data_IF_184527836064
#
_entry.id   IF_184527836064
#
_cell.length_a   1.000
_cell.length_b   1.000
_cell.length_c   1.000
_cell.angle_alpha   90.00
_cell.angle_beta   90.00
_cell.angle_gamma   90.00
#
_symmetry.space_group_name_H-M   'P 1'
#
loop_
_entity.id
_entity.type
_entity.pdbx_description
1 polymer ?
#
# COMPACT_ATOMS: atom_id res chain seq x y z
N UNK A 1 -5.32 12.57 -20.58
CA UNK A 1 -5.86 13.70 -21.08
C UNK A 1 -5.27 14.75 -22.61
N UNK A 2 -4.08 14.55 -22.62
CA UNK A 2 -3.87 14.84 -23.98
C UNK A 2 -4.57 14.76 -25.63
N UNK A 3 -4.72 13.53 -25.20
CA UNK A 3 -5.62 12.65 -26.51
C UNK A 3 -7.47 14.04 -26.48
N UNK A 4 -7.67 13.81 -24.76
CA UNK A 4 -9.16 14.33 -24.97
C UNK A 4 -9.11 15.40 -25.27
N UNK A 5 -7.96 16.62 -25.10
CA UNK A 5 -7.99 17.75 -25.56
C UNK A 5 -7.53 17.90 -26.84
N UNK A 6 -6.49 17.34 -27.51
CA UNK A 6 -6.81 17.46 -29.05
C UNK A 6 -8.01 17.03 -29.68
N UNK A 7 -8.67 16.01 -29.26
CA UNK A 7 -9.95 15.66 -30.20
C UNK A 7 -10.76 17.42 -29.67
N UNK A 8 -11.14 17.64 -28.58
CA UNK A 8 -11.87 18.41 -28.11
C UNK A 8 -11.72 19.64 -28.30
N UNK A 9 -10.47 20.24 -28.22
CA UNK A 9 -10.19 21.81 -28.15
C UNK A 9 -9.35 21.80 -29.33
N UNK A 10 -9.15 20.62 -30.47
CA UNK A 10 -8.41 20.61 -31.44
C UNK A 10 -6.98 21.68 -31.72
N UNK A 11 -6.98 22.86 -32.17
CA UNK A 11 -5.47 23.50 -31.88
C UNK A 11 -5.52 24.78 -31.13
N UNK A 12 -6.93 25.42 -30.93
CA UNK A 12 -7.03 26.44 -30.79
C UNK A 12 -6.88 26.62 -29.31
N UNK A 13 -6.39 28.44 -28.75
CA UNK A 13 -5.85 28.64 -27.59
C UNK A 13 -7.13 28.67 -26.81
N UNK A 14 -7.26 28.13 -25.57
CA UNK A 14 -8.42 28.52 -24.84
C UNK A 14 -8.23 28.76 -23.27
N UNK A 15 -9.33 29.11 -22.51
CA UNK A 15 -9.09 29.68 -21.08
C UNK A 15 -9.38 28.53 -20.46
N UNK A 16 -8.62 28.37 -18.94
CA UNK A 16 -8.62 27.35 -18.23
C UNK A 16 -9.19 27.73 -16.88
N UNK A 17 -10.18 27.88 -16.07
CA UNK A 17 -10.81 28.31 -14.51
C UNK A 17 -10.09 27.64 -14.13
N UNK A 18 -9.17 28.08 -12.92
CA UNK A 18 -9.03 26.87 -11.93
C UNK A 18 -9.36 27.37 -10.54
N UNK A 19 -10.20 26.53 -10.03
CA UNK A 19 -10.47 27.06 -8.76
C UNK A 19 -9.39 27.55 -7.24
N UNK A 20 -8.14 28.02 -7.87
CA UNK A 20 -7.57 28.25 -6.32
C UNK A 20 -8.00 29.36 -5.91
N UNK A 21 -7.63 29.42 -4.71
CA UNK A 21 -7.95 30.33 -3.85
C UNK A 21 -6.98 31.39 -3.15
N UNK A 22 -6.63 32.48 -2.50
CA UNK A 22 -5.69 33.46 -2.12
C UNK A 22 -4.67 32.64 -1.03
N UNK A 23 -5.07 31.57 -0.79
CA UNK A 23 -4.41 31.02 0.39
C UNK A 23 -3.45 29.95 -0.35
N UNK A 24 -3.88 29.77 -1.82
CA UNK A 24 -2.83 28.54 -2.78
C UNK A 24 -1.61 29.26 -3.71
N UNK A 25 -1.07 30.06 -3.48
CA UNK A 25 -0.30 31.17 -4.56
C UNK A 25 0.72 30.34 -5.10
N UNK A 26 1.12 29.06 -4.52
CA UNK A 26 2.34 28.60 -4.77
C UNK A 26 2.14 27.36 -5.88
N UNK A 27 0.45 27.34 -5.55
CA UNK A 27 -0.17 26.14 -6.47
C UNK A 27 -0.61 26.56 -7.99
N UNK A 28 -1.01 28.47 -8.04
CA UNK A 28 -1.03 29.24 -8.96
C UNK A 28 0.57 29.52 -9.74
N UNK A 29 1.71 29.90 -8.69
CA UNK A 29 2.75 29.44 -9.52
C UNK A 29 3.18 28.67 -10.48
N UNK A 30 3.21 27.38 -9.39
CA UNK A 30 3.19 26.14 -10.28
C UNK A 30 2.76 25.68 -11.72
N UNK A 31 1.21 25.91 -11.76
CA UNK A 31 0.20 25.49 -12.45
C UNK A 31 0.62 26.73 -14.23
N UNK A 32 0.97 27.92 -13.80
CA UNK A 32 1.07 28.82 -14.56
C UNK A 32 2.28 28.82 -15.52
N UNK A 33 3.27 27.91 -14.76
CA UNK A 33 4.29 27.31 -16.06
C UNK A 33 3.68 26.15 -16.30
N UNK A 34 2.95 25.59 -16.55
CA UNK A 34 2.08 24.44 -16.99
C UNK A 34 1.47 25.08 -18.55
N UNK A 35 2.27 24.81 -19.60
CA UNK A 35 1.79 25.82 -20.54
C UNK A 35 0.87 25.01 -21.76
N UNK A 36 0.77 23.41 -21.64
CA UNK A 36 0.40 22.44 -22.74
C UNK A 36 0.41 22.84 -24.34
N UNK A 37 1.78 22.98 -24.24
CA UNK A 37 1.80 22.97 -26.24
C UNK A 37 1.73 24.70 -26.30
N UNK A 38 1.88 25.41 -25.62
CA UNK A 38 1.52 27.16 -25.52
C UNK A 38 -0.36 27.60 -25.67
N UNK A 39 -0.96 26.69 -25.80
CA UNK A 39 -2.38 26.52 -25.86
C UNK A 39 -3.41 27.09 -24.54
N UNK A 40 -3.14 26.88 -23.63
CA UNK A 40 -3.78 27.02 -22.31
C UNK A 40 -3.48 28.46 -21.81
N UNK A 41 -4.46 28.86 -21.53
CA UNK A 41 -4.25 29.91 -21.00
C UNK A 41 -4.97 30.05 -19.25
N UNK A 42 -4.78 29.86 -18.67
CA UNK A 42 -5.03 29.83 -17.05
C UNK A 42 -5.56 30.78 -16.67
N UNK A 43 -6.62 31.03 -15.64
CA UNK A 43 -6.82 32.35 -15.32
C UNK A 43 -7.80 31.39 -13.76
N UNK A 44 -7.76 32.72 -12.14
CA UNK A 44 -7.85 31.95 -11.08
C UNK A 44 -8.87 32.80 -10.56
N UNK A 45 -9.92 32.75 -10.88
CA UNK A 45 -11.17 33.75 -10.60
C UNK A 45 -11.02 33.44 -9.11
N UNK A 46 -11.15 32.47 -8.20
CA UNK A 46 -11.38 32.94 -6.80
C UNK A 46 -10.19 33.44 -5.91
N UNK A 47 -9.00 33.46 -6.52
CA UNK A 47 -8.10 34.04 -6.58
C UNK A 47 -8.22 35.47 -6.82
N UNK A 48 -8.30 36.06 -7.65
CA UNK A 48 -8.63 37.09 -8.47
C UNK A 48 -9.63 38.02 -7.51
N UNK A 49 -10.27 37.83 -7.25
CA UNK A 49 -11.95 38.36 -6.27
C UNK A 49 -11.60 38.15 -5.03
N UNK A 50 -10.18 37.25 -4.24
CA UNK A 50 -9.32 37.60 -2.93
C UNK A 50 -10.33 36.77 -2.33
N UNK A 51 -10.58 36.03 -2.62
CA UNK A 51 -11.23 35.21 -1.42
C UNK A 51 -10.60 33.80 -1.07
N UNK A 52 -10.75 33.97 0.52
CA UNK A 52 -10.06 32.31 1.01
C UNK A 52 -10.65 31.59 1.11
N UNK A 53 -9.72 30.07 1.54
CA UNK A 53 -10.72 28.97 1.87
C UNK A 53 -11.81 29.28 2.67
N UNK A 54 -12.25 29.94 3.81
CA UNK A 54 -12.96 30.02 4.53
C UNK A 54 -14.62 31.16 4.09
N UNK A 55 -14.07 32.11 3.24
CA UNK A 55 -14.93 32.72 2.12
C UNK A 55 -15.56 31.67 1.45
N UNK A 56 -14.75 31.28 0.55
CA UNK A 56 -15.49 29.77 -0.22
C UNK A 56 -16.15 28.98 0.34
N UNK A 57 -15.84 28.46 1.28
CA UNK A 57 -17.14 27.74 2.63
C UNK A 57 -17.55 27.86 3.06
N UNK A 58 -17.87 29.46 3.28
CA UNK A 58 -19.43 30.34 3.98
C UNK A 58 -20.07 30.36 2.83
N UNK A 59 -19.43 31.17 1.50
CA UNK A 59 -20.55 30.67 0.39
C UNK A 59 -20.75 29.70 -0.43
N UNK A 60 -20.11 28.64 -0.08
CA UNK A 60 -21.11 27.33 -0.44
C UNK A 60 -22.38 27.02 0.55
N UNK A 61 -22.25 27.05 1.66
CA UNK A 61 -22.23 27.14 3.06
C UNK A 61 -24.06 27.61 3.06
N UNK A 62 -24.01 29.20 2.54
CA UNK A 62 -25.37 29.66 2.60
C UNK A 62 -25.98 30.05 1.30
N UNK A 63 -25.59 29.08 0.42
CA UNK A 63 -26.40 28.94 -1.08
C UNK A 63 -26.85 27.60 -1.03
N UNK A 64 -26.77 26.24 0.22
CA UNK A 64 -27.37 25.20 -0.13
C UNK A 64 -27.23 24.61 1.57
N UNK A 65 -27.02 25.26 2.60
CA UNK A 65 -26.78 24.67 3.67
C UNK A 65 -26.08 23.71 4.34
N UNK A 66 -25.16 23.46 3.79
CA UNK A 66 -24.17 22.28 3.91
C UNK A 66 -22.77 23.06 4.46
N UNK A 67 -22.12 22.17 5.18
CA UNK A 67 -20.69 22.24 5.18
C UNK A 67 -20.20 21.51 4.77
N UNK A 68 -19.21 21.78 3.27
CA UNK A 68 -18.22 20.36 2.92
C UNK A 68 -17.17 20.32 3.35
N UNK A 69 -16.64 19.02 3.96
CA UNK A 69 -15.50 18.56 4.11
C UNK A 69 -14.38 18.87 3.41
N UNK A 70 -13.17 19.05 3.65
CA UNK A 70 -11.86 19.22 2.47
C UNK A 70 -11.58 18.12 1.99
N UNK A 71 -12.02 17.96 0.44
CA UNK A 71 -11.86 16.84 -0.47
C UNK A 71 -13.14 15.64 -0.13
N UNK A 72 -14.45 16.29 -1.15
CA UNK A 72 -15.62 15.05 -1.44
C UNK A 72 -15.38 13.90 -1.46
N UNK A 73 -14.18 12.88 -1.62
CA UNK A 73 -14.04 12.14 -1.38
C UNK A 73 -13.79 11.31 -0.03
N UNK A 74 -14.66 10.52 0.19
CA UNK A 74 -14.63 9.75 2.48
C UNK A 74 -13.63 9.08 1.91
N UNK A 75 -13.14 8.56 0.81
CA UNK A 75 -12.01 7.39 0.44
C UNK A 75 -10.46 7.96 -0.08
N UNK A 76 -10.61 9.85 0.09
CA UNK A 76 -9.07 10.04 0.10
C UNK A 76 -8.16 9.72 1.60
N UNK A 77 -7.19 8.71 1.22
CA UNK A 77 -6.03 8.96 2.54
C UNK A 77 -4.85 9.80 2.07
N UNK A 78 -4.48 10.44 1.20
CA UNK A 78 -4.02 11.30 1.21
C UNK A 78 -4.52 13.15 1.91
N UNK A 79 -4.05 12.95 3.11
CA UNK A 79 -4.03 14.30 3.92
C UNK A 79 -2.27 15.24 4.08
N UNK A 80 -2.50 16.48 4.39
CA UNK A 80 -1.15 16.99 4.91
C UNK A 80 -1.18 16.92 6.10
N UNK A 81 -0.25 17.45 6.67
CA UNK A 81 0.17 16.60 8.78
C UNK A 81 -0.96 17.07 8.78
N UNK A 82 -1.18 18.83 8.82
CA UNK A 82 -1.64 20.10 9.67
C UNK A 82 -3.34 19.50 9.47
N UNK A 83 -4.01 18.85 8.58
CA UNK A 83 -5.34 17.97 8.17
C UNK A 83 -5.86 17.04 8.64
N UNK A 84 -4.96 16.39 9.67
CA UNK A 84 -4.92 14.72 10.57
C UNK A 84 -5.86 15.11 11.42
N UNK A 85 -6.30 15.87 12.18
CA UNK A 85 -7.37 15.78 12.95
C UNK A 85 -8.63 15.59 12.40
N UNK A 86 -9.17 16.18 10.74
CA UNK A 86 -10.62 16.38 10.55
C UNK A 86 -10.13 14.98 9.46
N UNK A 87 -8.93 14.36 8.85
CA UNK A 87 -8.81 12.74 8.53
C UNK A 87 -9.65 11.97 9.65
N UNK A 88 -8.81 11.73 10.92
CA UNK A 88 -9.27 11.00 11.84
C UNK A 88 -10.52 10.83 12.28
N UNK A 89 -11.29 12.54 12.12
CA UNK A 89 -13.12 12.02 12.79
C UNK A 89 -13.55 11.76 11.38
N UNK A 90 -13.14 11.76 10.05
CA UNK A 90 -13.70 10.81 8.83
C UNK A 90 -13.69 9.40 9.36
N UNK A 91 -12.20 8.93 9.32
CA UNK A 91 -11.98 7.88 9.46
C UNK A 91 -13.23 7.33 10.46
N UNK A 92 -13.47 7.85 11.66
CA UNK A 92 -13.97 7.24 12.88
C UNK A 92 -15.30 7.80 12.71
N UNK A 93 -15.89 8.19 11.38
CA UNK A 93 -17.27 8.35 11.17
C UNK A 93 -17.93 7.20 9.73
N UNK A 94 -16.51 7.08 9.55
CA UNK A 94 -17.10 6.01 8.27
C UNK A 94 -15.66 4.90 8.15
N UNK A 95 -15.57 4.38 9.29
CA UNK A 95 -14.25 2.97 9.42
C UNK A 95 -14.47 2.24 8.44
N UNK A 96 -16.04 1.64 7.93
CA UNK A 96 -15.50 0.66 7.09
C UNK A 96 -15.08 0.95 5.69
N UNK A 97 -15.13 2.50 5.35
CA UNK A 97 -14.35 3.25 3.77
C UNK A 97 -13.13 3.26 4.33
N UNK A 98 -12.60 3.61 5.72
CA UNK A 98 -11.68 3.66 5.75
C UNK A 98 -10.61 2.76 5.79
N UNK A 99 -10.96 1.54 5.96
CA UNK A 99 -10.26 -0.03 6.02
C UNK A 99 -9.36 -0.26 4.80
N UNK A 100 -10.20 0.02 3.37
CA UNK A 100 -10.08 0.02 1.66
C UNK A 100 -8.61 0.32 1.78
N UNK A 101 -8.36 1.62 2.17
CA UNK A 101 -7.20 2.69 2.49
C UNK A 101 -6.08 1.84 2.87
N UNK A 102 -6.16 1.05 4.33
CA UNK A 102 -5.28 0.49 5.05
C UNK A 102 -4.81 -0.89 4.48
N UNK A 103 -5.86 -1.13 3.43
CA UNK A 103 -5.62 -2.73 2.78
C UNK A 103 -4.83 -2.58 1.84
N UNK A 104 -4.88 -1.39 1.40
CA UNK A 104 -4.30 -0.95 -0.12
C UNK A 104 -2.65 -0.29 0.44
N UNK A 105 -2.52 0.53 1.78
CA UNK A 105 -1.05 0.73 2.20
C UNK A 105 -0.15 -0.41 2.95
N UNK A 106 -1.07 -1.81 3.31
CA UNK A 106 -0.87 -2.64 3.43
C UNK A 106 -0.22 -3.55 2.45
N UNK A 107 -0.88 -3.54 1.31
CA UNK A 107 -0.17 -4.35 0.14
C UNK A 107 1.12 -3.49 -0.28
N UNK A 108 1.10 -2.20 -0.87
CA UNK A 108 2.06 -1.63 -1.22
C UNK A 108 3.14 -1.38 0.08
N UNK A 109 2.95 -1.00 0.89
CA UNK A 109 4.27 -1.72 2.32
C UNK A 109 4.22 -2.88 1.85
N UNK A 110 3.87 -3.97 2.21
CA UNK A 110 4.50 -5.11 1.98
C UNK A 110 5.55 -5.50 0.92
N UNK A 111 4.87 -4.83 -0.43
CA UNK A 111 5.56 -5.30 -1.61
C UNK A 111 6.92 -4.05 -1.93
N UNK A 112 6.66 -3.02 -1.30
CA UNK A 112 7.83 -2.27 -1.18
C UNK A 112 7.88 -1.59 0.33
N UNK A 113 8.81 -1.88 1.30
CA UNK A 113 9.04 -1.04 2.04
C UNK A 113 8.97 0.20 2.31
N UNK A 114 9.53 0.74 1.42
CA UNK A 114 9.23 2.44 0.99
C UNK A 114 8.11 3.24 0.31
N UNK A 115 6.99 2.23 0.43
CA UNK A 115 5.71 2.68 0.00
C UNK A 115 4.81 3.15 0.82
N UNK A 116 5.21 3.83 2.06
CA UNK A 116 4.04 4.30 3.51
C UNK A 116 3.54 5.36 2.70
N UNK A 117 2.43 5.42 2.89
CA UNK A 117 1.71 7.03 2.33
C UNK A 117 2.18 8.10 2.69
N UNK A 118 2.64 8.58 3.75
CA UNK A 118 3.61 9.62 4.34
C UNK A 118 5.16 9.52 4.18
N UNK A 119 5.89 8.51 3.44
CA UNK A 119 7.05 8.54 2.83
C UNK A 119 7.98 8.19 4.46
N UNK A 120 8.81 9.33 4.15
CA UNK A 120 9.65 9.09 6.01
C UNK A 120 8.86 9.14 7.13
N UNK A 121 7.73 9.82 7.02
CA UNK A 121 6.75 9.94 8.35
C UNK A 121 5.74 8.84 8.82
N UNK A 122 6.30 7.48 7.65
CA UNK A 122 5.66 6.19 8.47
C UNK A 122 4.12 5.88 7.27
N UNK A 123 3.59 5.32 7.87
CA UNK A 123 2.73 4.22 7.91
C UNK A 123 1.05 4.98 8.29
N UNK A 124 0.14 4.92 7.19
CA UNK A 124 -1.23 5.30 8.11
C UNK A 124 -1.46 4.17 8.96
N UNK A 125 -1.30 3.06 9.06
CA UNK A 125 -1.62 2.42 9.87
C UNK A 125 -0.58 2.60 11.38
N UNK A 126 0.69 3.12 11.52
CA UNK A 126 1.06 3.72 12.38
C UNK A 126 0.78 4.94 13.08
N UNK A 127 0.43 5.88 11.72
CA UNK A 127 -0.81 6.88 12.60
C UNK A 127 -2.29 6.71 13.34
N UNK A 128 -2.97 5.71 12.41
CA UNK A 128 -4.12 5.29 13.34
C UNK A 128 -3.83 4.89 14.83
N UNK A 129 -2.56 4.18 15.10
CA UNK A 129 -2.42 3.65 16.08
C UNK A 129 -1.83 4.47 16.98
N UNK A 130 -1.23 5.78 16.94
CA UNK A 130 -0.52 6.72 17.59
C UNK A 130 -1.85 7.26 17.88
N UNK A 131 -2.93 7.81 17.41
CA UNK A 131 -3.62 8.71 17.85
C UNK A 131 -5.48 7.72 18.00
N UNK A 132 -5.35 6.56 18.80
CA UNK A 132 -6.02 5.71 18.40
C UNK A 132 -7.02 5.05 18.31
N UNK A 133 -7.35 4.78 16.90
CA UNK A 133 -8.53 4.82 15.85
C UNK A 133 -8.79 3.51 15.72
N UNK A 134 -9.35 2.59 17.05
CA UNK A 134 -9.38 1.38 17.93
C UNK A 134 -10.51 0.58 16.58
N UNK A 135 -11.91 1.55 16.45
CA UNK A 135 -13.16 0.94 15.87
C UNK A 135 -12.19 0.84 14.28
N UNK A 136 -11.67 1.65 13.80
CA UNK A 136 -10.98 1.61 12.09
C UNK A 136 -9.32 0.22 12.36
N UNK A 137 -9.06 0.08 13.19
CA UNK A 137 -7.70 -0.40 13.32
C UNK A 137 -8.48 -2.36 13.38
N UNK A 138 -9.38 -2.37 14.19
CA UNK A 138 -10.16 -3.58 14.73
C UNK A 138 -10.83 -4.31 13.37
N UNK A 139 -11.77 -3.33 12.88
CA UNK A 139 -11.77 -3.89 11.20
C UNK A 139 -10.62 -3.97 10.63
N UNK A 140 -10.03 -3.40 10.17
CA UNK A 140 -8.69 -3.80 9.75
C UNK A 140 -7.83 -5.67 9.98
N UNK A 141 -8.14 -5.71 11.25
CA UNK A 141 -7.51 -6.85 11.59
C UNK A 141 -8.77 -7.94 11.14
N UNK A 142 -9.68 -7.35 11.50
CA UNK A 142 -11.08 -8.41 10.55
C UNK A 142 -10.88 -8.76 9.48
N UNK A 143 -10.80 -7.42 8.86
CA UNK A 143 -10.59 -7.71 7.05
C UNK A 143 -9.55 -8.61 6.87
N UNK A 144 -8.23 -8.41 6.95
CA UNK A 144 -7.06 -9.16 7.18
C UNK A 144 -7.27 -10.87 7.12
N UNK A 145 -7.85 -10.78 8.70
CA UNK A 145 -8.37 -12.85 8.73
C UNK A 145 -9.01 -13.44 7.99
N UNK A 146 -10.32 -12.12 7.04
CA UNK A 146 -11.07 -12.72 6.23
C UNK A 146 -10.89 -12.57 5.21
N UNK A 147 -9.81 -12.22 4.26
CA UNK A 147 -9.27 -12.36 3.02
C UNK A 147 -8.42 -13.06 2.48
N UNK A 148 -8.27 -13.61 1.53
CA UNK A 148 -7.31 -14.72 0.98
C UNK A 148 -5.75 -13.88 0.86
N UNK A 149 -4.79 -14.73 1.35
CA UNK A 149 -3.75 -14.53 1.21
C UNK A 149 -2.89 -15.18 0.18
N UNK A 150 -1.65 -14.56 -0.37
CA UNK A 150 -0.82 -15.22 -1.21
C UNK A 150 0.54 -14.89 -0.60
N UNK A 151 1.40 -15.60 -0.75
CA UNK A 151 2.76 -15.62 -0.83
C UNK A 151 3.55 -15.27 -2.07
N UNK A 152 3.99 -13.74 -2.47
CA UNK A 152 4.53 -13.44 -3.04
C UNK A 152 5.58 -13.50 -3.48
N UNK A 153 6.69 -13.89 -4.54
CA UNK A 153 7.63 -13.58 -4.91
C UNK A 153 8.37 -12.55 -5.99
N UNK A 154 9.40 -11.24 -5.14
CA UNK A 154 8.80 -10.30 -6.10
C UNK A 154 10.69 -10.02 -5.94
N UNK A 155 10.66 -9.66 -7.84
CA UNK A 155 12.14 -9.53 -7.76
C UNK A 155 12.03 -8.09 -8.81
N UNK A 156 13.09 -7.49 -8.29
CA UNK A 156 13.58 -5.71 -8.72
C UNK A 156 15.11 -5.85 -9.41
N UNK A 157 15.24 -5.30 -10.58
CA UNK A 157 16.35 -4.71 -10.86
C UNK A 157 16.47 -3.24 -10.93
N UNK A 158 16.90 -2.22 -10.45
CA UNK A 158 16.86 -0.32 -10.29
C UNK A 158 18.27 -0.08 -10.82
N UNK A 159 17.92 1.04 -11.83
CA UNK A 159 18.91 1.71 -12.69
C UNK A 159 19.49 2.95 -12.02
N UNK A 160 18.36 3.35 -11.48
CA UNK A 160 18.30 4.78 -10.37
C UNK A 160 17.24 4.53 -9.48
N UNK A 161 17.80 5.99 -8.67
CA UNK A 161 16.46 5.52 -7.18
C UNK A 161 14.79 6.02 -7.99
N UNK A 162 14.25 4.72 -7.59
CA UNK A 162 12.96 4.67 -7.93
C UNK A 162 12.68 4.21 -9.16
N UNK A 163 13.80 3.73 -10.24
CA UNK A 163 13.77 3.36 -11.37
C UNK A 163 13.84 1.89 -11.20
N UNK A 164 12.93 1.25 -11.07
CA UNK A 164 12.75 -0.51 -11.60
C UNK A 164 11.95 -1.00 -12.57
N UNK A 165 13.09 -1.71 -13.14
CA UNK A 165 11.93 -3.09 -14.23
C UNK A 165 11.64 -4.08 -12.33
N UNK A 166 10.31 -5.14 -12.51
CA UNK A 166 10.06 -5.96 -11.45
C UNK A 166 9.26 -6.61 -12.14
N UNK A 167 9.14 -8.27 -11.22
CA UNK A 167 8.13 -8.97 -11.73
C UNK A 167 7.74 -9.51 -9.82
N UNK A 168 6.63 -9.64 -10.07
CA UNK A 168 5.54 -9.74 -8.88
C UNK A 168 5.12 -11.22 -9.76
N UNK A 169 5.23 -12.24 -8.90
CA UNK A 169 4.59 -14.01 -9.20
C UNK A 169 4.02 -13.96 -8.03
N UNK A 170 2.92 -14.97 -7.87
CA UNK A 170 2.20 -15.32 -7.35
C UNK A 170 2.37 -17.00 -6.58
N UNK A 171 3.35 -17.57 -6.34
CA UNK A 171 3.99 -18.61 -5.60
C UNK A 171 3.76 -19.60 -4.86
N UNK A 172 2.29 -19.08 -3.88
CA UNK A 172 1.48 -19.83 -3.51
C UNK A 172 -0.23 -19.04 -2.73
N UNK A 173 -1.14 -19.81 -2.84
CA UNK A 173 -2.34 -18.78 -2.18
C UNK A 173 -2.95 -19.46 -1.15
N UNK A 174 -3.89 -18.84 -0.06
CA UNK A 174 -4.31 -19.54 1.13
C UNK A 174 -4.60 -18.87 2.31
N UNK A 175 -4.52 -19.52 3.28
CA UNK A 175 -5.56 -18.01 4.21
C UNK A 175 -3.49 -17.51 4.74
N UNK A 176 -4.20 -16.75 5.82
CA UNK A 176 -3.35 -16.07 6.58
C UNK A 176 -1.72 -16.80 6.92
N UNK A 177 -1.98 -17.53 8.24
CA UNK A 177 -1.47 -18.76 8.57
C UNK A 177 -0.99 -19.55 7.93
N UNK A 178 -1.15 -20.02 6.89
CA UNK A 178 -0.70 -20.74 5.65
C UNK A 178 0.29 -20.01 5.08
N UNK A 179 0.12 -18.97 4.39
CA UNK A 179 0.99 -18.46 3.75
C UNK A 179 2.15 -17.79 4.78
N UNK A 180 1.68 -17.29 5.92
CA UNK A 180 3.13 -16.82 6.96
C UNK A 180 3.84 -18.10 7.11
N UNK A 181 3.28 -19.36 7.74
CA UNK A 181 3.74 -20.47 8.10
C UNK A 181 4.65 -20.92 6.51
N UNK A 182 4.73 -20.84 5.27
CA UNK A 182 5.36 -21.44 4.13
C UNK A 182 5.92 -20.37 4.15
N UNK A 183 6.09 -18.78 4.49
CA UNK A 183 7.57 -17.90 4.19
C UNK A 183 8.54 -18.61 5.60
N UNK A 184 7.76 -19.06 6.28
CA UNK A 184 8.66 -19.05 7.95
C UNK A 184 9.65 -20.76 7.30
N UNK A 185 8.79 -21.62 6.62
CA UNK A 185 9.35 -22.92 6.51
C UNK A 185 10.17 -22.34 5.45
N UNK A 186 10.26 -21.87 4.45
CA UNK A 186 11.06 -21.22 3.24
C UNK A 186 12.12 -21.24 3.60
N UNK A 187 12.04 -19.79 4.79
CA UNK A 187 13.14 -19.30 5.58
C UNK A 187 14.04 -20.56 6.28
N UNK A 188 13.51 -21.41 7.10
CA UNK A 188 14.21 -22.32 7.77
C UNK A 188 15.32 -23.63 6.53
N UNK A 189 14.26 -23.89 5.38
CA UNK A 189 14.91 -24.39 4.59
C UNK A 189 16.12 -24.14 3.59
N UNK A 190 16.32 -22.25 3.70
CA UNK A 190 16.95 -21.60 3.06
C UNK A 190 18.14 -21.36 4.16
N UNK A 191 18.22 -21.46 5.38
CA UNK A 191 18.53 -20.82 6.42
C UNK A 191 19.14 -19.19 6.34
N UNK A 192 18.17 -18.64 6.01
CA UNK A 192 18.24 -17.75 6.05
C UNK A 192 17.59 -16.96 7.12
N UNK A 193 17.01 -15.82 7.91
CA UNK A 193 16.50 -14.90 8.59
C UNK A 193 14.92 -13.89 8.48
N UNK A 194 13.88 -14.30 8.38
CA UNK A 194 13.07 -13.42 7.56
C UNK A 194 13.12 -11.91 8.82
N UNK A 195 13.27 -10.96 7.72
CA UNK A 195 13.15 -9.34 8.18
C UNK A 195 11.75 -8.79 8.61
N UNK A 196 11.36 -8.64 9.69
CA UNK A 196 10.24 -7.76 9.73
C UNK A 196 10.10 -6.00 10.21
N UNK A 197 9.79 -5.43 9.21
CA UNK A 197 9.56 -3.94 9.40
C UNK A 197 8.27 -3.24 9.36
N UNK A 198 7.46 -2.46 10.13
CA UNK A 198 6.56 -1.88 9.80
C UNK A 198 5.17 -3.11 10.04
N UNK A 199 5.74 -4.41 10.41
CA UNK A 199 3.99 -5.28 10.36
C UNK A 199 4.39 -6.10 9.15
N UNK A 200 5.64 -6.00 8.42
CA UNK A 200 5.65 -6.60 7.53
C UNK A 200 6.47 -7.98 7.68
N UNK A 201 6.62 -9.14 6.91
CA UNK A 201 7.78 -10.18 7.33
C UNK A 201 8.15 -10.25 5.78
N UNK A 202 9.64 -10.25 5.53
CA UNK A 202 9.80 -10.66 4.42
C UNK A 202 11.38 -11.44 4.18
N UNK A 203 11.20 -12.39 3.42
CA UNK A 203 12.63 -13.18 3.10
C UNK A 203 13.13 -12.75 2.01
N UNK A 204 14.05 -12.07 2.31
CA UNK A 204 15.08 -11.53 1.51
C UNK A 204 15.78 -12.46 1.15
N UNK A 205 16.76 -12.58 -0.36
CA UNK A 205 17.07 -14.05 -0.35
C UNK A 205 18.85 -13.14 -0.38
N UNK A 206 18.98 -11.94 -0.85
CA UNK A 206 20.21 -11.17 -0.50
C UNK A 206 19.68 -9.71 0.34
N UNK A 207 20.66 -9.54 1.23
CA UNK A 207 20.64 -8.19 0.90
C UNK A 207 20.61 -7.30 0.23
N UNK A 208 19.42 -6.01 0.24
CA UNK A 208 19.86 -5.30 -0.96
C UNK A 208 20.96 -4.12 -0.61
N UNK A 209 22.21 -4.12 -1.38
CA UNK A 209 23.69 -3.20 -1.53
C UNK A 209 22.92 -2.22 -1.80
N UNK A 210 23.09 -1.01 -0.89
CA UNK A 210 22.45 0.55 -0.78
C UNK A 210 22.77 1.29 -1.98
N UNK A 211 24.09 0.93 -2.50
CA UNK A 211 24.92 2.12 -3.13
C UNK A 211 25.54 2.15 -4.55
N UNK A 212 24.85 0.79 -5.49
CA UNK A 212 25.42 0.84 -6.91
C UNK A 212 24.19 0.33 -7.45
N UNK A 213 23.90 1.21 -8.62
CA UNK A 213 23.18 0.65 -9.46
C UNK A 213 24.14 -0.26 -10.82
N UNK A 214 23.68 -1.17 -11.47
CA UNK A 214 22.58 -2.00 -11.29
C UNK A 214 22.14 -2.74 -10.47
N UNK A 215 20.92 -2.55 -9.26
CA UNK A 215 21.00 -3.54 -7.98
C UNK A 215 19.96 -4.36 -8.14
N UNK A 216 20.14 -5.72 -8.04
CA UNK A 216 19.09 -6.48 -7.96
C UNK A 216 18.52 -6.46 -6.69
N UNK A 217 17.35 -7.17 -6.71
CA UNK A 217 16.75 -7.55 -5.10
C UNK A 217 15.70 -8.84 -4.98
N UNK A 218 16.02 -10.24 -4.57
CA UNK A 218 14.44 -11.20 -4.49
C UNK A 218 14.03 -11.07 -3.04
N UNK A 219 12.90 -10.85 -2.81
CA UNK A 219 11.89 -11.66 -1.69
C UNK A 219 11.26 -12.46 -1.95
N UNK A 220 10.55 -13.19 -0.84
CA UNK A 220 9.10 -13.38 -0.38
C UNK A 220 9.01 -12.89 0.46
N UNK A 221 7.20 -12.87 0.38
CA UNK A 221 6.54 -11.74 1.39
C UNK A 221 5.05 -12.60 1.21
N UNK A 222 4.40 -12.55 3.07
CA UNK A 222 3.08 -13.26 2.64
C UNK A 222 2.07 -11.50 2.71
N UNK A 223 1.11 -11.84 2.17
CA UNK A 223 0.10 -10.89 2.26
C UNK A 223 -0.98 -10.83 1.62
N UNK A 224 -2.37 -10.22 1.30
CA UNK A 224 -3.51 -10.31 1.12
C UNK A 224 -3.44 -10.72 -0.63
N UNK A 225 -4.16 -10.82 -1.39
CA UNK A 225 -4.14 -11.87 -2.24
C UNK A 225 -4.61 -10.45 -3.31
N UNK A 226 -4.68 -9.92 -3.30
CA UNK A 226 -5.06 -8.38 -4.17
C UNK A 226 -4.40 -8.18 -5.19
N UNK A 227 -3.37 -8.34 -5.36
CA UNK A 227 -2.16 -7.84 -6.46
C UNK A 227 -1.89 -9.04 -7.54
N UNK A 228 -1.95 -8.94 -8.19
CA UNK A 228 -2.20 -9.46 -10.17
C UNK A 228 -0.64 -9.61 -9.77
N UNK A 229 -0.19 -10.61 -10.82
CA UNK A 229 0.73 -10.83 -11.06
C UNK A 229 1.24 -10.38 -12.31
N UNK A 230 2.56 -9.47 -12.76
CA UNK A 230 2.57 -8.54 -13.51
C UNK A 230 4.38 -8.85 -13.80
N UNK A 231 5.07 -8.52 -14.79
CA UNK A 231 5.97 -8.19 -15.61
C UNK A 231 6.49 -7.68 -16.70
N UNK A 232 7.20 -6.78 -16.88
CA UNK A 232 7.77 -6.26 -18.05
C UNK A 232 8.35 -7.69 -19.29
N UNK A 233 7.88 -7.36 -20.30
CA UNK A 233 8.26 -8.14 -21.81
C UNK A 233 9.93 -8.33 -21.54
N UNK A 234 10.71 -8.48 -21.63
CA UNK A 234 12.16 -8.98 -21.47
C UNK A 234 12.72 -8.88 -19.68
N UNK A 235 12.24 -9.15 -18.69
CA UNK A 235 12.33 -8.86 -17.43
C UNK A 235 13.51 -9.72 -16.89
N UNK A 236 13.48 -11.33 -17.90
CA UNK A 236 14.37 -12.08 -17.43
C UNK A 236 15.27 -12.14 -17.47
N UNK A 237 15.93 -11.56 -19.14
CA UNK A 237 17.51 -11.48 -19.49
C UNK A 237 17.46 -10.35 -18.91
N UNK A 238 17.01 -9.55 -18.38
CA UNK A 238 17.85 -7.96 -17.62
C UNK A 238 17.90 -8.38 -16.46
N UNK A 239 17.08 -9.39 -15.38
CA UNK A 239 17.72 -9.44 -14.27
C UNK A 239 18.85 -10.41 -14.26
N UNK A 240 18.73 -11.42 -15.04
CA UNK A 240 20.15 -12.22 -15.14
C UNK A 240 21.25 -12.15 -15.57
N UNK A 241 21.52 -10.69 -16.07
CA UNK A 241 22.20 -10.13 -16.62
C UNK A 241 23.13 -9.57 -15.28
N UNK A 242 22.10 -9.21 -14.60
CA UNK A 242 22.61 -7.82 -13.20
C UNK A 242 22.40 -8.75 -12.46
N UNK A 243 21.88 -9.59 -11.41
CA UNK A 243 21.94 -10.50 -10.43
C UNK A 243 23.15 -11.35 -10.25
N UNK A 244 23.84 -11.26 -9.28
CA UNK A 244 24.94 -11.99 -8.59
C UNK A 244 24.34 -13.25 -8.78
N UNK A 245 25.63 -14.38 -8.85
CA UNK A 245 25.14 -15.98 -9.26
C UNK A 245 24.67 -16.34 -7.70
N UNK A 246 24.73 -15.76 -6.85
CA UNK A 246 24.71 -16.38 -5.37
C UNK A 246 22.92 -16.26 -5.08
N UNK A 247 23.00 -14.61 -6.02
CA UNK A 247 21.53 -14.72 -5.46
C UNK A 247 20.42 -15.65 -6.72
N UNK A 248 20.99 -15.69 -7.76
CA UNK A 248 20.47 -16.60 -8.73
C UNK A 248 20.10 -18.31 -8.53
N UNK A 249 21.36 -19.14 -7.74
CA UNK A 249 21.48 -19.95 -6.86
C UNK A 249 20.35 -19.93 -6.03
N UNK A 250 20.20 -19.01 -5.26
CA UNK A 250 19.55 -18.84 -4.07
C UNK A 250 17.91 -18.75 -4.10
N UNK A 251 17.81 -17.95 -5.24
CA UNK A 251 16.33 -17.96 -6.18
C UNK A 251 15.68 -19.52 -6.78
N UNK A 252 16.73 -20.28 -7.15
CA UNK A 252 16.60 -21.18 -8.26
C UNK A 252 16.07 -22.21 -7.05
N UNK A 253 17.27 -22.26 -5.49
CA UNK A 253 17.03 -23.60 -4.31
C UNK A 253 15.21 -22.62 -3.70
N UNK A 254 14.94 -21.41 -3.82
CA UNK A 254 13.80 -21.25 -2.74
C UNK A 254 12.63 -21.66 -3.52
N UNK A 255 12.62 -21.23 -5.15
CA UNK A 255 11.57 -22.08 -6.36
C UNK A 255 11.69 -23.84 -5.71
N UNK A 256 12.56 -24.44 -6.38
CA UNK A 256 12.59 -25.68 -5.66
C UNK A 256 12.20 -26.15 -4.49
N UNK A 257 12.82 -25.58 -3.47
CA UNK A 257 11.79 -26.04 -1.69
C UNK A 257 10.63 -25.36 -1.73
N UNK A 258 10.45 -24.45 -2.31
CA UNK A 258 8.82 -23.73 -1.93
C UNK A 258 7.81 -25.05 -2.87
N UNK A 259 7.76 -25.81 -3.85
CA UNK A 259 7.70 -26.43 -4.68
C UNK A 259 7.40 -27.90 -3.62
N UNK A 260 8.57 -28.28 -3.38
CA UNK A 260 8.31 -29.40 -2.13
C UNK A 260 7.75 -29.42 -0.97
N UNK A 261 7.53 -28.30 -0.82
CA UNK A 261 6.72 -27.56 0.89
C UNK A 261 5.02 -27.40 0.63
N UNK A 262 4.86 -27.49 -1.00
CA UNK A 262 3.46 -27.24 -1.01
C UNK A 262 2.49 -28.37 -2.10
N UNK A 263 3.70 -28.96 -2.91
CA UNK A 263 3.31 -30.28 -2.89
C UNK A 263 3.36 -31.55 -2.00
N UNK A 264 2.00 -31.97 -1.41
CA UNK A 264 1.87 -32.40 -0.34
C UNK A 264 2.40 -33.56 0.04
N UNK A 265 3.75 -34.03 -0.31
CA UNK A 265 4.58 -35.26 -0.21
C UNK A 265 5.35 -34.72 1.21
N UNK A 266 5.70 -33.69 1.34
CA UNK A 266 6.74 -33.03 2.87
C UNK A 266 6.30 -32.61 3.45
N UNK A 267 5.81 -33.78 5.15
CA UNK A 267 5.89 -33.34 6.22
C UNK A 267 6.99 -33.95 6.82
N UNK A 268 8.00 -32.59 7.05
CA UNK A 268 9.34 -32.97 7.91
C UNK A 268 9.23 -33.44 9.32
N UNK A 269 7.80 -32.71 10.03
CA UNK A 269 7.37 -32.98 11.25
C UNK A 269 6.47 -33.38 11.85
N UNK A 270 6.25 -34.13 12.96
CA UNK A 270 5.16 -35.07 13.41
C UNK A 270 3.72 -33.99 13.66
N UNK A 271 2.99 -34.49 13.06
CA UNK A 271 1.55 -33.88 13.46
C UNK A 271 1.64 -33.05 15.10
N UNK A 272 1.54 -31.88 15.60
CA UNK A 272 1.40 -31.49 17.20
C UNK A 272 -0.23 -32.17 17.28
N UNK A 273 -0.30 -33.16 17.79
CA UNK A 273 -1.50 -33.76 18.86
C UNK A 273 -1.77 -32.30 18.97
N UNK A 274 -3.09 -31.80 19.06
CA UNK A 274 -4.06 -31.24 19.79
C UNK A 274 -4.08 -31.29 21.05
N UNK A 275 -3.80 -30.58 22.10
CA UNK A 275 -4.07 -30.79 23.25
C UNK A 275 -5.22 -30.48 23.74
N UNK A 276 -5.82 -31.72 24.13
CA UNK A 276 -7.29 -31.55 24.51
C UNK A 276 -8.20 -30.16 25.21
N UNK A 277 -9.11 -29.24 24.92
CA UNK A 277 -9.61 -28.12 25.27
C UNK A 277 -9.72 -28.48 26.60
N UNK A 278 -10.11 -27.96 27.64
CA UNK A 278 -10.33 -27.73 29.05
C UNK A 278 -11.75 -27.81 29.08
N UNK A 279 -12.50 -28.53 29.78
CA UNK A 279 -13.73 -29.15 30.33
C UNK A 279 -13.99 -28.30 30.45
N UNK A 280 -15.47 -27.13 30.09
CA UNK A 280 -15.82 -25.80 30.70
C UNK A 280 -16.33 -26.38 31.93
N UNK A 281 -16.10 -25.60 33.33
CA UNK A 281 -16.51 -25.50 34.68
C UNK A 281 -17.93 -25.42 34.28
N UNK A 282 -18.78 -26.16 34.38
CA UNK A 282 -20.00 -26.06 34.67
C UNK A 282 -20.31 -25.35 36.27
N UNK A 283 -20.62 -24.39 36.20
CA UNK A 283 -21.15 -23.61 37.19
C UNK A 283 -22.37 -24.01 37.84
N UNK A 284 -22.22 -24.74 39.05
CA UNK A 284 -23.41 -25.24 39.95
C UNK A 284 -23.95 -24.31 40.75
N UNK A 285 -25.06 -23.59 39.86
CA UNK A 285 -26.04 -22.41 41.02
C UNK A 285 -26.84 -23.61 41.87
N UNK A 286 -26.55 -23.93 43.01
CA UNK A 286 -27.40 -23.75 44.07
C UNK A 286 -27.17 -24.27 45.19
N UNK A 287 -27.17 -23.34 45.96
CA UNK A 287 -27.55 -23.43 47.37
C UNK A 287 -27.09 -22.26 48.57
N UNK A 288 -28.46 -21.63 49.28
CA UNK A 288 -28.51 -21.47 50.39
C UNK A 288 -27.90 -20.21 50.48
N UNK A 289 -28.87 -18.59 50.85
CA UNK A 289 -29.12 -17.94 51.65
C UNK A 289 -30.12 -16.67 51.15
#
# INVERSE_FOLDING_TARGET
>A
MDQWRARELGTAPYLHAVGYNVDEGSRILTDSAVQFGGRRRPFYPIHEIGWTRQQCRQYLHDLFGVWWPKSLCRQCCFVSRDEWPEQLARFNAAPAEAVHHLIDEYMAVALNRHAGLFGRAGTLTARLRRDDATAVLGLLEQELAAIEWALYRVRRCYFAPAQAWRSVEIAHRGNRDTEQQLLHRLALGLGLDPVTEAGHTRLWLTHPTPDRYPRTETFYVAAPAEVRPKQRAGFEPRFAAHAADELLELDSAAADLLHALTDGAFSPFPSIQSSPRPRGLQHDQNRDE
#
